data_IF_907163572910
#
_entry.id   IF_907163572910
#
_cell.length_a   1.000
_cell.length_b   1.000
_cell.length_c   1.000
_cell.angle_alpha   90.00
_cell.angle_beta   90.00
_cell.angle_gamma   90.00
#
_symmetry.space_group_name_H-M   'P 1'
#
loop_
_entity.id
_entity.type
_entity.pdbx_description
1 polymer ?
#
# COMPACT_ATOMS: atom_id res chain seq x y z
N UNK A 1 12.98 -32.62 4.79
CA UNK A 1 12.70 -31.74 5.82
C UNK A 1 11.49 -32.37 6.88
N UNK A 2 11.63 -33.05 8.16
CA UNK A 2 10.64 -33.24 8.90
C UNK A 2 11.19 -32.44 10.08
N UNK A 3 9.82 -31.61 10.90
CA UNK A 3 10.26 -31.56 12.17
C UNK A 3 9.67 -32.11 13.24
N UNK A 4 10.50 -32.56 14.06
CA UNK A 4 10.37 -33.29 15.34
C UNK A 4 9.62 -32.29 16.46
N UNK A 5 8.36 -32.28 16.97
CA UNK A 5 8.13 -31.22 18.28
C UNK A 5 8.62 -32.51 19.30
N UNK A 6 9.06 -31.67 20.38
CA UNK A 6 9.27 -32.18 21.87
C UNK A 6 7.74 -33.06 22.33
N UNK A 7 7.02 -32.83 21.64
CA UNK A 7 5.48 -33.93 22.28
C UNK A 7 5.48 -34.75 21.40
N UNK A 8 6.27 -35.45 20.54
CA UNK A 8 6.82 -36.53 19.73
C UNK A 8 6.00 -36.59 18.11
N UNK A 9 5.30 -35.56 17.92
CA UNK A 9 4.48 -35.19 16.94
C UNK A 9 5.50 -34.71 15.78
N UNK A 10 5.36 -35.76 14.52
CA UNK A 10 6.04 -35.67 13.48
C UNK A 10 5.51 -34.51 12.52
N UNK A 11 5.70 -33.34 11.79
CA UNK A 11 5.31 -32.20 11.14
C UNK A 11 6.31 -32.60 9.90
N UNK A 12 5.51 -32.50 8.50
CA UNK A 12 6.49 -32.55 7.28
C UNK A 12 6.38 -31.27 6.73
N UNK A 13 7.08 -30.23 6.39
CA UNK A 13 7.45 -29.19 5.55
C UNK A 13 7.95 -29.06 4.55
N UNK A 14 7.61 -29.50 3.36
CA UNK A 14 7.44 -29.62 2.01
C UNK A 14 6.90 -28.24 1.71
N UNK A 15 7.67 -27.47 1.06
CA UNK A 15 7.60 -25.98 0.22
C UNK A 15 7.77 -26.12 -1.17
N UNK A 16 6.98 -26.25 -1.96
CA UNK A 16 7.74 -26.63 -3.10
C UNK A 16 7.34 -24.93 -3.68
N UNK A 17 8.75 -24.89 -4.27
CA UNK A 17 8.39 -23.32 -5.08
C UNK A 17 9.06 -23.62 -6.68
N UNK A 18 8.33 -22.88 -7.18
CA UNK A 18 8.22 -22.91 -8.76
C UNK A 18 8.34 -21.64 -9.43
N UNK A 19 9.21 -21.68 -10.42
CA UNK A 19 10.12 -20.46 -11.37
C UNK A 19 10.25 -21.03 -12.43
N UNK A 20 10.11 -19.40 -13.03
CA UNK A 20 9.96 -19.84 -14.94
C UNK A 20 11.60 -19.55 -15.52
N UNK A 21 12.18 -20.39 -15.97
CA UNK A 21 13.38 -21.27 -16.71
C UNK A 21 13.26 -19.56 -17.53
N UNK A 22 12.33 -19.29 -18.12
CA UNK A 22 13.13 -17.61 -19.16
C UNK A 22 12.25 -16.36 -18.64
N UNK A 23 12.58 -15.76 -18.42
CA UNK A 23 12.19 -14.32 -18.30
C UNK A 23 11.09 -13.78 -19.01
N UNK A 24 11.38 -13.99 -20.19
CA UNK A 24 10.28 -13.58 -21.15
C UNK A 24 10.41 -14.59 -22.10
N UNK A 25 9.23 -15.77 -22.03
CA UNK A 25 8.53 -16.40 -22.46
C UNK A 25 7.92 -16.33 -24.05
N UNK A 26 7.48 -14.80 -23.47
CA UNK A 26 6.67 -14.15 -24.73
C UNK A 26 7.64 -12.81 -24.88
N UNK A 27 7.75 -12.51 -26.24
CA UNK A 27 8.30 -11.17 -26.32
C UNK A 27 7.55 -9.48 -25.64
N UNK A 28 6.46 -9.59 -26.22
CA UNK A 28 5.58 -8.33 -26.31
C UNK A 28 5.43 -8.12 -24.38
N UNK A 29 5.56 -8.89 -23.40
CA UNK A 29 5.68 -8.62 -22.11
C UNK A 29 7.22 -7.64 -21.98
N UNK A 30 7.84 -7.82 -22.97
CA UNK A 30 8.54 -6.46 -22.82
C UNK A 30 8.33 -5.06 -22.60
N UNK A 31 7.48 -5.20 -23.59
CA UNK A 31 6.78 -3.79 -24.18
C UNK A 31 5.98 -3.24 -22.77
N UNK A 32 5.20 -4.24 -21.85
CA UNK A 32 4.56 -3.67 -20.38
C UNK A 32 5.73 -3.02 -18.91
N UNK A 33 7.20 -3.89 -19.24
CA UNK A 33 8.12 -3.10 -18.45
C UNK A 33 9.07 -2.10 -19.25
N UNK A 34 8.99 -2.20 -20.33
CA UNK A 34 9.30 -0.83 -20.80
C UNK A 34 8.40 0.32 -20.66
N UNK A 35 7.29 0.50 -21.07
CA UNK A 35 5.93 1.25 -20.69
C UNK A 35 5.87 1.65 -18.96
N UNK A 36 6.16 0.56 -18.25
CA UNK A 36 6.70 0.54 -17.16
C UNK A 36 7.87 1.94 -16.44
N UNK A 37 9.11 1.43 -17.22
CA UNK A 37 10.09 2.06 -16.57
C UNK A 37 9.64 3.79 -17.48
N UNK A 38 9.34 3.81 -18.58
CA UNK A 38 9.02 4.83 -18.81
C UNK A 38 8.22 6.01 -18.38
N UNK A 39 6.89 5.37 -17.68
CA UNK A 39 6.09 5.90 -16.54
C UNK A 39 7.45 6.10 -15.18
N UNK A 40 7.98 5.48 -14.75
CA UNK A 40 9.09 5.90 -13.46
C UNK A 40 10.02 7.10 -13.71
N UNK A 41 10.42 6.80 -15.33
CA UNK A 41 11.44 7.97 -15.76
C UNK A 41 10.47 9.55 -15.80
N UNK A 42 9.57 9.23 -16.60
CA UNK A 42 8.48 10.48 -16.73
C UNK A 42 8.18 11.32 -15.05
N UNK A 43 8.34 10.51 -14.09
CA UNK A 43 7.77 10.61 -12.47
C UNK A 43 8.79 11.31 -11.66
N UNK A 44 10.04 10.75 -12.29
CA UNK A 44 11.56 10.96 -12.11
C UNK A 44 11.41 12.61 -12.58
N UNK A 45 11.82 12.77 -13.70
CA UNK A 45 11.74 13.93 -14.44
C UNK A 45 10.83 15.13 -13.96
N UNK A 46 9.64 14.87 -14.19
CA UNK A 46 8.83 15.54 -13.29
C UNK A 46 8.69 16.23 -11.89
N UNK A 47 9.39 15.50 -10.90
CA UNK A 47 9.35 15.46 -9.62
C UNK A 47 10.81 16.51 -9.66
N UNK A 48 12.10 16.10 -10.47
CA UNK A 48 13.23 17.20 -10.23
C UNK A 48 12.40 18.42 -11.05
N UNK A 49 12.21 18.26 -11.71
CA UNK A 49 11.65 20.04 -12.68
C UNK A 49 11.09 20.95 -11.22
N UNK A 50 10.11 20.04 -10.14
CA UNK A 50 9.59 20.78 -9.29
C UNK A 50 10.28 21.25 -8.26
N UNK A 51 11.38 20.19 -7.90
CA UNK A 51 12.39 20.64 -7.29
C UNK A 51 13.25 22.08 -7.85
N UNK A 52 13.95 21.95 -9.01
CA UNK A 52 14.48 22.89 -9.69
C UNK A 52 13.53 24.35 -9.61
N UNK A 53 12.53 23.83 -9.98
CA UNK A 53 11.46 25.55 -10.30
C UNK A 53 11.23 26.37 -8.62
N UNK A 54 11.02 24.84 -7.32
CA UNK A 54 11.30 25.55 -6.22
C UNK A 54 12.44 26.03 -5.86
N UNK A 55 13.71 25.51 -6.17
CA UNK A 55 15.18 25.74 -5.78
C UNK A 55 15.18 27.03 -6.22
N UNK A 56 14.76 27.83 -7.49
CA UNK A 56 15.04 28.79 -8.22
C UNK A 56 14.22 29.68 -7.43
N UNK A 57 12.88 29.35 -6.67
CA UNK A 57 11.93 30.75 -6.04
C UNK A 57 12.55 30.87 -4.73
N UNK A 58 13.07 30.11 -4.14
CA UNK A 58 12.96 30.34 -2.50
C UNK A 58 14.70 29.44 -2.29
N UNK A 59 15.74 29.65 -2.54
CA UNK A 59 16.74 29.19 -2.33
C UNK A 59 16.79 27.87 -1.71
N UNK A 60 18.07 27.42 -1.64
CA UNK A 60 18.01 25.54 -0.85
C UNK A 60 17.12 25.13 0.72
N UNK A 61 17.41 26.24 1.52
CA UNK A 61 16.66 26.40 2.83
C UNK A 61 15.35 26.51 2.84
N UNK A 62 15.09 26.89 1.45
CA UNK A 62 13.52 27.09 2.00
C UNK A 62 13.14 25.53 1.13
N UNK A 63 13.71 24.64 0.69
CA UNK A 63 12.93 24.08 -0.12
C UNK A 63 13.11 22.40 0.99
N UNK A 64 13.52 22.34 1.99
CA UNK A 64 13.36 21.36 3.21
C UNK A 64 12.47 21.58 3.70
N UNK A 65 11.67 22.86 4.42
CA UNK A 65 10.43 23.46 5.13
C UNK A 65 9.11 23.17 4.21
N UNK A 66 9.02 23.75 3.26
CA UNK A 66 8.17 24.01 1.76
C UNK A 66 7.66 22.62 1.11
N UNK A 67 8.86 21.78 0.93
CA UNK A 67 9.02 20.93 0.01
C UNK A 67 8.82 19.33 0.50
N UNK A 68 8.87 19.03 1.80
CA UNK A 68 8.13 17.91 2.75
C UNK A 68 6.90 17.73 3.33
N UNK A 69 5.97 17.96 2.26
CA UNK A 69 4.19 17.83 2.41
C UNK A 69 4.33 16.74 2.05
N UNK A 70 3.53 16.04 2.98
CA UNK A 70 3.51 14.00 2.95
C UNK A 70 2.93 13.74 1.33
N UNK A 71 2.29 14.28 0.72
CA UNK A 71 2.34 14.27 -0.77
C UNK A 71 3.35 13.86 -1.94
N UNK A 72 4.59 14.62 -1.44
CA UNK A 72 5.76 15.15 -2.20
C UNK A 72 6.64 13.88 -1.84
N UNK A 73 6.70 13.38 -0.22
CA UNK A 73 6.97 12.09 0.39
C UNK A 73 6.55 10.59 -0.30
N UNK A 74 5.33 10.40 -0.47
CA UNK A 74 4.53 9.24 -1.28
C UNK A 74 4.91 9.40 -2.40
N UNK A 75 5.14 10.29 -3.30
CA UNK A 75 5.95 10.62 -4.72
C UNK A 75 7.22 10.24 -5.23
N UNK A 76 8.39 10.12 -4.05
CA UNK A 76 9.64 9.75 -3.93
C UNK A 76 9.63 8.46 -3.03
N UNK A 77 8.84 8.08 -2.36
CA UNK A 77 8.52 6.50 -2.00
C UNK A 77 8.04 5.44 -3.44
N UNK A 78 6.98 6.06 -3.86
CA UNK A 78 7.14 5.70 -5.32
C UNK A 78 8.60 5.56 -6.05
N UNK A 79 9.20 6.24 -6.32
CA UNK A 79 10.59 6.05 -7.70
C UNK A 79 10.75 5.07 -6.79
N UNK A 80 11.94 5.41 -5.42
CA UNK A 80 12.39 4.18 -4.89
C UNK A 80 12.19 3.06 -4.60
N UNK A 81 10.66 2.60 -4.63
CA UNK A 81 10.07 1.43 -4.55
C UNK A 81 10.63 0.64 -6.16
N UNK A 82 10.15 1.47 -6.84
CA UNK A 82 9.99 1.37 -8.56
C UNK A 82 11.66 1.24 -8.58
N UNK A 83 12.58 1.99 -7.77
CA UNK A 83 14.33 1.53 -8.13
C UNK A 83 14.52 0.18 -7.84
N UNK A 84 13.92 -0.08 -6.53
CA UNK A 84 14.20 -1.36 -5.59
C UNK A 84 13.82 -2.59 -6.89
N UNK A 85 12.54 -2.47 -7.32
CA UNK A 85 12.43 -3.54 -8.61
C UNK A 85 13.05 -3.50 -9.40
N UNK A 86 13.79 -2.60 -10.24
CA UNK A 86 14.73 -2.69 -11.16
C UNK A 86 15.85 -3.72 -10.70
N UNK A 87 16.39 -3.35 -9.74
CA UNK A 87 17.59 -3.54 -9.18
C UNK A 87 17.60 -5.05 -8.63
N UNK A 88 16.11 -5.47 -8.37
CA UNK A 88 15.52 -7.16 -8.28
C UNK A 88 15.57 -7.67 -9.18
N UNK A 89 14.74 -6.75 -10.20
CA UNK A 89 14.70 -7.61 -11.32
C UNK A 89 16.24 -7.77 -12.24
N UNK A 90 17.12 -6.93 -12.26
CA UNK A 90 18.49 -7.04 -12.70
C UNK A 90 19.07 -8.11 -11.93
N UNK A 91 19.28 -8.30 -10.95
CA UNK A 91 20.09 -9.40 -9.87
C UNK A 91 19.46 -10.09 -10.33
N UNK A 92 17.82 -10.59 -10.18
CA UNK A 92 17.33 -12.18 -10.88
C UNK A 92 17.12 -12.38 -11.90
N UNK A 93 17.64 -11.70 -12.93
CA UNK A 93 18.12 -11.86 -14.42
C UNK A 93 19.02 -13.05 -14.57
N UNK A 94 20.34 -12.31 -13.64
CA UNK A 94 21.53 -12.50 -13.34
C UNK A 94 21.90 -14.22 -12.85
N UNK A 95 21.34 -13.90 -11.84
CA UNK A 95 20.97 -15.39 -11.18
C UNK A 95 20.08 -16.56 -12.08
N UNK A 96 19.29 -16.29 -12.74
CA UNK A 96 18.28 -16.92 -13.12
C UNK A 96 19.41 -17.52 -14.29
N UNK A 97 20.17 -16.87 -15.14
CA UNK A 97 21.28 -17.06 -16.26
C UNK A 97 22.15 -18.15 -15.35
N UNK A 98 23.20 -17.80 -14.55
CA UNK A 98 23.76 -18.62 -13.30
C UNK A 98 22.98 -19.61 -13.14
N UNK A 99 21.77 -20.07 -13.20
CA UNK A 99 20.97 -21.22 -13.07
C UNK A 99 20.73 -21.91 -13.91
N UNK A 100 20.29 -21.45 -15.40
CA UNK A 100 20.53 -21.67 -16.47
C UNK A 100 21.56 -22.45 -16.81
N UNK A 101 22.91 -21.76 -17.24
CA UNK A 101 23.99 -22.56 -17.16
C UNK A 101 24.23 -23.65 -16.23
N UNK A 102 23.65 -23.43 -15.28
CA UNK A 102 24.44 -24.60 -14.28
C UNK A 102 23.28 -25.58 -14.66
N UNK A 103 22.22 -25.21 -14.93
CA UNK A 103 20.62 -26.78 -15.35
C UNK A 103 21.29 -27.50 -16.85
N UNK A 104 21.91 -26.30 -17.96
CA UNK A 104 23.03 -26.97 -19.24
C UNK A 104 24.19 -28.06 -18.94
N UNK A 105 24.68 -27.54 -18.02
CA UNK A 105 25.69 -28.49 -17.53
C UNK A 105 25.55 -29.73 -17.11
N UNK A 106 24.73 -29.75 -15.85
CA UNK A 106 24.29 -31.07 -15.54
C UNK A 106 23.33 -32.35 -16.65
N UNK A 107 22.91 -30.80 -17.47
CA UNK A 107 21.87 -31.77 -18.71
C UNK A 107 23.47 -32.39 -19.75
N UNK A 108 24.44 -32.16 -20.06
CA UNK A 108 25.56 -32.61 -20.97
C UNK A 108 26.02 -33.91 -20.37
N UNK A 109 26.04 -34.16 -19.01
CA UNK A 109 26.91 -35.35 -18.13
C UNK A 109 26.43 -36.42 -18.30
N UNK A 110 26.69 -37.82 -18.27
CA UNK A 110 26.05 -39.09 -17.72
C UNK A 110 25.89 -39.08 -16.30
N UNK A 111 24.77 -39.58 -15.89
CA UNK A 111 24.16 -39.90 -14.84
C UNK A 111 25.48 -40.87 -13.78
N UNK A 112 25.62 -41.37 -14.32
CA UNK A 112 27.39 -42.62 -14.19
C UNK A 112 28.51 -41.70 -13.94
N UNK A 113 28.46 -40.40 -13.89
CA UNK A 113 29.40 -39.98 -13.80
C UNK A 113 30.01 -39.36 -12.79
N UNK A 114 31.22 -39.38 -11.84
CA UNK A 114 31.15 -39.36 -10.46
C UNK A 114 30.87 -37.58 -10.15
N UNK A 115 30.91 -36.92 -11.32
CA UNK A 115 30.86 -35.43 -10.92
C UNK A 115 29.66 -35.19 -11.68
N UNK A 116 28.42 -35.62 -11.95
CA UNK A 116 27.34 -35.28 -11.51
C UNK A 116 26.52 -35.08 -10.85
N UNK A 117 27.09 -35.83 -9.87
CA UNK A 117 26.41 -35.38 -7.85
C UNK A 117 26.73 -34.24 -7.96
N UNK A 118 28.60 -33.68 -8.25
CA UNK A 118 28.89 -32.53 -7.58
C UNK A 118 27.84 -31.21 -8.49
N UNK A 119 27.61 -31.43 -9.74
CA UNK A 119 27.14 -30.65 -10.77
C UNK A 119 25.56 -30.64 -10.03
N UNK A 120 25.10 -31.46 -9.75
CA UNK A 120 23.83 -31.21 -9.41
C UNK A 120 23.40 -30.40 -7.77
N UNK A 121 24.65 -30.81 -7.21
CA UNK A 121 23.67 -30.24 -5.86
C UNK A 121 24.80 -28.39 -6.38
N UNK A 122 25.60 -28.36 -7.31
CA UNK A 122 25.77 -26.83 -7.73
C UNK A 122 24.48 -26.13 -7.93
N UNK A 123 23.92 -26.79 -9.12
CA UNK A 123 22.19 -26.47 -9.94
C UNK A 123 21.33 -26.42 -8.49
N UNK A 124 20.91 -27.23 -7.84
CA UNK A 124 20.23 -27.27 -6.07
C UNK A 124 19.96 -25.83 -5.98
N UNK A 125 22.09 -25.74 -5.19
CA UNK A 125 21.96 -24.47 -4.84
C UNK A 125 21.69 -22.92 -5.19
N UNK A 126 21.96 -23.38 -6.60
CA UNK A 126 21.61 -22.09 -7.75
C UNK A 126 20.09 -21.61 -7.62
N UNK A 127 19.28 -22.85 -7.54
CA UNK A 127 18.14 -22.81 -7.79
C UNK A 127 17.87 -22.33 -6.76
N UNK A 128 17.95 -23.18 -5.46
CA UNK A 128 17.36 -22.38 -4.12
C UNK A 128 18.05 -20.99 -3.54
N UNK A 129 18.69 -20.09 -4.37
CA UNK A 129 19.30 -19.06 -4.21
C UNK A 129 18.03 -18.18 -5.02
N UNK A 130 18.21 -18.27 -6.16
CA UNK A 130 17.36 -17.87 -7.01
C UNK A 130 15.58 -17.87 -6.58
N UNK A 131 15.17 -19.05 -6.24
CA UNK A 131 13.68 -19.29 -5.72
C UNK A 131 13.84 -18.15 -4.29
N UNK A 132 14.94 -18.30 -3.54
CA UNK A 132 14.83 -17.14 -2.70
C UNK A 132 14.31 -15.89 -3.18
N UNK A 133 15.11 -15.42 -4.16
CA UNK A 133 15.38 -13.99 -4.38
C UNK A 133 13.98 -13.52 -5.37
N UNK A 134 13.18 -14.44 -6.19
CA UNK A 134 11.69 -14.47 -6.74
C UNK A 134 10.73 -14.43 -5.92
N UNK A 135 10.72 -14.87 -4.52
CA UNK A 135 9.95 -14.95 -3.29
C UNK A 135 10.05 -13.06 -2.87
N UNK A 136 11.20 -13.12 -2.63
CA UNK A 136 10.97 -11.21 -2.02
C UNK A 136 10.87 -10.21 -3.17
N UNK A 137 11.42 -10.49 -4.43
CA UNK A 137 10.86 -9.58 -5.57
C UNK A 137 9.31 -9.61 -6.08
N UNK A 138 8.60 -10.83 -5.53
CA UNK A 138 7.27 -11.09 -5.81
C UNK A 138 6.31 -10.10 -4.77
N UNK A 139 6.85 -10.26 -3.25
CA UNK A 139 6.62 -9.75 -2.44
C UNK A 139 6.47 -7.97 -2.60
N UNK A 140 7.76 -8.04 -3.06
CA UNK A 140 8.01 -6.03 -3.40
C UNK A 140 7.11 -5.87 -4.56
N UNK A 141 6.84 -6.54 -5.29
CA UNK A 141 6.08 -6.20 -6.51
C UNK A 141 4.61 -6.53 -6.65
N UNK A 142 4.29 -6.93 -5.26
CA UNK A 142 2.71 -7.15 -4.70
C UNK A 142 2.43 -5.54 -4.16
N UNK A 143 3.99 -5.21 -3.31
CA UNK A 143 3.17 -4.12 -2.57
C UNK A 143 3.26 -2.62 -3.24
N UNK A 144 3.77 -2.84 -4.60
CA UNK A 144 3.80 -1.79 -5.53
C UNK A 144 3.23 -0.92 -6.28
N UNK A 145 2.11 -2.04 -6.17
CA UNK A 145 0.67 -1.16 -6.74
C UNK A 145 -0.22 -0.48 -5.87
N UNK A 146 0.14 -0.87 -4.27
CA UNK A 146 -0.60 0.16 -3.30
C UNK A 146 -0.06 0.98 -2.70
N UNK A 147 1.40 1.51 -3.04
CA UNK A 147 2.31 2.52 -3.34
C UNK A 147 1.70 3.46 -4.75
N UNK A 148 1.79 3.04 -5.43
CA UNK A 148 0.41 3.84 -6.54
C UNK A 148 -0.88 3.94 -6.16
N UNK A 149 -1.22 3.08 -5.42
CA UNK A 149 -2.90 3.54 -5.08
C UNK A 149 -3.03 4.83 -3.64
N UNK A 150 -1.94 4.60 -3.13
CA UNK A 150 -1.42 5.77 -2.25
C UNK A 150 -1.73 7.46 -2.87
N UNK A 151 -1.18 7.16 -4.11
CA UNK A 151 -0.44 8.41 -5.26
C UNK A 151 -1.65 8.96 -5.44
N UNK A 152 -2.59 7.73 -5.85
CA UNK A 152 -4.14 8.16 -6.30
C UNK A 152 -4.64 9.20 -5.71
N UNK A 153 -4.45 9.15 -4.47
CA UNK A 153 -4.88 10.04 -3.11
C UNK A 153 -4.80 11.11 -3.32
N UNK A 154 -3.82 11.58 -3.73
CA UNK A 154 -3.11 13.02 -3.93
C UNK A 154 -4.13 13.54 -5.33
N UNK A 155 -4.28 13.03 -6.20
CA UNK A 155 -5.13 13.29 -7.41
C UNK A 155 -6.37 13.60 -7.05
N UNK A 156 -7.21 12.98 -6.17
CA UNK A 156 -8.41 13.13 -5.72
C UNK A 156 -8.88 14.20 -4.46
N UNK A 157 -7.38 14.07 -4.05
CA UNK A 157 -7.36 15.94 -3.32
C UNK A 157 -7.69 17.18 -4.12
N UNK A 158 -7.04 17.03 -5.05
CA UNK A 158 -7.31 18.34 -6.06
C UNK A 158 -8.78 18.01 -6.54
N UNK A 159 -9.95 17.67 -6.27
CA UNK A 159 -11.25 17.34 -6.60
C UNK A 159 -11.91 18.07 -5.65
N UNK A 160 -12.45 18.99 -5.10
CA UNK A 160 -13.80 19.71 -4.28
C UNK A 160 -14.19 18.25 -3.68
N UNK A 161 -14.99 17.13 -4.27
CA UNK A 161 -15.98 16.71 -3.80
C UNK A 161 -15.04 15.62 -3.17
N UNK A 162 -14.36 14.75 -3.50
CA UNK A 162 -13.25 13.72 -3.30
C UNK A 162 -12.28 14.10 -2.39
N UNK A 163 -11.96 15.85 -2.11
CA UNK A 163 -10.83 16.38 -0.95
C UNK A 163 -11.70 16.30 0.35
N UNK A 164 -13.43 15.98 0.47
CA UNK A 164 -13.97 15.91 1.52
C UNK A 164 -13.55 14.83 2.21
N UNK A 165 -13.10 13.77 1.33
CA UNK A 165 -13.16 12.12 1.75
C UNK A 165 -11.47 11.68 2.43
N UNK A 166 -10.84 13.14 1.87
CA UNK A 166 -9.19 12.55 2.38
C UNK A 166 -9.03 13.75 3.31
N UNK A 167 -9.89 14.73 3.23
CA UNK A 167 -9.48 15.54 4.38
C UNK A 167 -10.37 14.77 5.78
N UNK A 168 -11.40 13.89 5.76
CA UNK A 168 -11.99 13.14 6.79
C UNK A 168 -11.22 12.32 7.61
N UNK A 169 -10.40 11.85 6.59
CA UNK A 169 -9.31 10.63 7.24
C UNK A 169 -8.21 11.29 7.71
N UNK A 170 -7.61 12.77 6.84
CA UNK A 170 -6.46 13.25 7.42
C UNK A 170 -7.21 13.95 8.84
N UNK A 171 -7.89 14.21 9.18
CA UNK A 171 -8.57 15.20 10.40
C UNK A 171 -8.82 14.08 11.64
N UNK A 172 -9.88 12.37 11.04
CA UNK A 172 -10.18 11.75 11.88
C UNK A 172 -8.66 10.65 12.84
N UNK A 173 -7.43 10.62 11.67
CA UNK A 173 -7.00 10.01 11.96
C UNK A 173 -6.09 9.97 13.22
N UNK A 174 -5.49 11.26 13.89
CA UNK A 174 -5.30 11.45 15.66
C UNK A 174 -6.41 11.10 16.17
N UNK A 175 -7.55 11.54 16.30
CA UNK A 175 -8.98 10.63 17.58
C UNK A 175 -8.77 8.84 17.19
N UNK A 176 -8.68 8.23 15.42
CA UNK A 176 -8.25 7.23 15.47
C UNK A 176 -6.94 6.54 16.05
N UNK A 177 -5.88 7.06 16.41
CA UNK A 177 -5.05 6.75 16.61
C UNK A 177 -5.14 6.44 18.23
N UNK A 178 -5.75 7.74 18.98
CA UNK A 178 -5.72 7.52 20.56
C UNK A 178 -6.98 6.08 20.88
N UNK A 179 -7.84 6.07 20.15
CA UNK A 179 -9.19 4.66 19.84
C UNK A 179 -8.50 4.10 19.65
N UNK A 180 -7.34 3.61 18.71
CA UNK A 180 -6.60 2.23 18.54
C UNK A 180 -6.10 1.82 19.65
N UNK A 181 -5.28 2.63 20.73
CA UNK A 181 -4.85 2.16 21.60
C UNK A 181 -5.88 1.53 22.41
N UNK A 182 -6.97 2.57 23.23
CA UNK A 182 -8.16 1.63 23.59
C UNK A 182 -8.30 0.25 23.68
N UNK A 183 -8.58 0.57 22.34
CA UNK A 183 -8.84 -0.82 20.94
C UNK A 183 -8.21 -2.08 21.36
N UNK A 184 -6.48 -1.52 21.26
CA UNK A 184 -5.50 -2.93 20.94
C UNK A 184 -5.24 -3.25 22.59
N UNK A 185 -5.72 -2.23 23.55
CA UNK A 185 -5.78 -2.83 24.56
C UNK A 185 -6.64 -3.82 25.23
N UNK A 186 -7.79 -3.48 25.20
CA UNK A 186 -8.83 -4.33 25.50
C UNK A 186 -8.64 -5.80 24.83
N UNK A 187 -8.51 -5.67 23.18
CA UNK A 187 -8.54 -6.92 22.44
C UNK A 187 -7.27 -7.64 22.74
N UNK A 188 -5.84 -7.03 22.99
CA UNK A 188 -5.08 -7.84 23.62
C UNK A 188 -5.37 -8.77 24.71
N UNK A 189 -6.00 -7.99 25.57
CA UNK A 189 -6.65 -8.62 26.81
C UNK A 189 -7.53 -9.86 26.64
N UNK A 190 -8.08 -9.66 25.92
CA UNK A 190 -8.98 -10.90 25.05
C UNK A 190 -8.01 -11.64 24.18
N UNK A 191 -7.29 -11.19 23.74
CA UNK A 191 -6.40 -12.22 22.94
C UNK A 191 -5.77 -13.44 23.82
N UNK A 192 -5.64 -12.48 24.79
CA UNK A 192 -4.57 -13.31 25.50
C UNK A 192 -5.80 -14.23 26.92
N UNK A 193 -6.72 -13.68 27.09
CA UNK A 193 -8.15 -14.70 27.93
C UNK A 193 -8.05 -15.87 27.21
N UNK A 194 -8.18 -15.79 26.18
CA UNK A 194 -8.84 -16.77 24.94
C UNK A 194 -7.49 -17.69 24.65
N UNK A 195 -6.38 -17.53 24.76
CA UNK A 195 -5.15 -17.77 25.26
C UNK A 195 -4.94 -18.73 25.92
N UNK A 196 -5.49 -18.42 27.26
CA UNK A 196 -5.43 -19.06 28.18
C UNK A 196 -6.71 -20.41 29.06
N UNK A 197 -7.54 -19.45 27.78
CA UNK A 197 -9.02 -20.39 27.85
C UNK A 197 -9.02 -22.09 27.16
N UNK A 198 -8.50 -21.54 25.94
CA UNK A 198 -9.22 -22.06 24.78
C UNK A 198 -7.61 -22.92 24.40
N UNK A 199 -6.52 -22.40 24.79
CA UNK A 199 -4.88 -22.58 24.23
C UNK A 199 -4.37 -24.24 24.33
N UNK A 200 -5.42 -24.80 25.07
CA UNK A 200 -5.17 -26.17 25.16
C UNK A 200 -5.85 -27.16 24.31
N UNK A 201 -6.67 -26.56 23.88
CA UNK A 201 -8.15 -27.46 23.62
C UNK A 201 -7.88 -27.04 21.96
N UNK A 202 -8.07 -25.70 21.29
CA UNK A 202 -7.79 -25.01 20.44
C UNK A 202 -6.50 -24.80 19.66
N UNK A 203 -6.61 -25.28 18.43
CA UNK A 203 -5.37 -25.33 17.73
C UNK A 203 -5.37 -23.47 17.65
N UNK A 204 -6.03 -22.52 17.50
CA UNK A 204 -6.51 -21.23 17.22
C UNK A 204 -5.83 -20.34 18.20
N UNK A 205 -5.57 -20.63 19.27
CA UNK A 205 -5.65 -20.07 20.43
C UNK A 205 -3.94 -20.25 20.99
N UNK A 206 -3.09 -21.38 20.74
CA UNK A 206 -2.09 -21.82 21.00
C UNK A 206 -0.94 -21.21 21.25
N UNK A 207 -1.11 -19.57 20.32
CA UNK A 207 -0.48 -18.88 20.10
C UNK A 207 -0.62 -17.42 20.28
N UNK A 208 0.01 -16.24 20.88
CA UNK A 208 -0.64 -15.44 20.81
C UNK A 208 -0.74 -14.84 19.18
N UNK A 209 -0.40 -14.66 18.26
CA UNK A 209 -0.45 -13.86 16.89
C UNK A 209 -1.45 -14.65 16.19
N UNK A 210 -2.08 -16.21 16.83
CA UNK A 210 -3.25 -17.18 16.19
C UNK A 210 -4.39 -16.74 16.95
N UNK A 211 -4.08 -16.23 18.50
CA UNK A 211 -5.26 -15.99 19.17
C UNK A 211 -5.86 -14.45 18.28
N UNK A 212 -4.71 -14.14 18.43
CA UNK A 212 -5.27 -12.20 17.67
C UNK A 212 -5.95 -12.63 16.69
N UNK A 213 -5.17 -13.22 15.53
CA UNK A 213 -5.87 -13.70 14.14
C UNK A 213 -7.12 -14.02 14.06
N UNK A 214 -7.43 -14.98 15.43
CA UNK A 214 -8.74 -15.80 15.62
C UNK A 214 -10.06 -14.72 16.25
N UNK A 215 -9.26 -14.17 17.35
CA UNK A 215 -9.90 -12.36 17.87
C UNK A 215 -10.60 -12.08 16.46
N UNK A 216 -9.33 -11.34 15.28
CA UNK A 216 -10.26 -10.44 14.24
C UNK A 216 -11.31 -11.21 13.93
N UNK A 217 -11.10 -12.49 13.42
CA UNK A 217 -11.94 -13.33 12.79
C UNK A 217 -13.83 -14.18 13.04
N UNK A 218 -12.87 -13.84 14.40
CA UNK A 218 -14.76 -13.21 15.59
C UNK A 218 -15.22 -12.29 15.33
N UNK A 219 -13.96 -11.14 15.61
CA UNK A 219 -15.28 -10.00 15.44
C UNK A 219 -15.29 -9.60 13.86
N UNK A 220 -14.96 -10.08 12.64
CA UNK A 220 -15.58 -9.78 11.87
C UNK A 220 -17.21 -11.36 11.39
N UNK A 221 -17.54 -11.75 12.66
CA UNK A 221 -18.90 -12.76 12.25
C UNK A 221 -18.31 -14.51 12.23
N UNK A 222 -16.66 -14.08 11.65
CA UNK A 222 -16.15 -16.29 11.65
C UNK A 222 -16.51 -16.40 12.66
N UNK A 223 -16.94 -17.34 13.31
CA UNK A 223 -17.22 -17.86 14.41
C UNK A 223 -17.41 -19.34 14.44
N UNK A 224 -16.49 -20.40 14.88
CA UNK A 224 -15.95 -21.54 14.94
C UNK A 224 -16.80 -21.53 16.75
N UNK A 225 -17.69 -21.68 17.06
CA UNK A 225 -18.30 -22.23 18.01
C UNK A 225 -18.09 -23.29 18.29
N UNK A 226 -17.97 -24.58 17.50
CA UNK A 226 -17.98 -26.12 17.22
C UNK A 226 -16.37 -25.99 18.50
N UNK A 227 -15.63 -25.68 18.07
CA UNK A 227 -13.83 -25.69 18.48
C UNK A 227 -13.73 -24.97 19.59
N UNK A 228 -14.78 -24.19 20.29
CA UNK A 228 -14.75 -23.79 21.46
C UNK A 228 -15.28 -24.13 22.59
N UNK A 229 -16.55 -24.92 22.10
CA UNK A 229 -17.14 -25.55 23.60
C UNK A 229 -16.63 -26.31 23.70
N UNK A 230 -15.28 -26.99 23.32
CA UNK A 230 -14.54 -28.78 23.34
C UNK A 230 -14.25 -28.17 25.02
N UNK A 231 -13.89 -27.03 25.38
CA UNK A 231 -13.47 -26.52 26.63
C UNK A 231 -14.50 -26.38 27.96
N UNK A 232 -15.71 -26.79 27.24
CA UNK A 232 -17.07 -26.03 28.53
C UNK A 232 -18.00 -24.52 27.75
N UNK A 233 -19.38 -25.32 27.36
CA UNK A 233 -20.19 -24.15 26.54
C UNK A 233 -20.43 -23.06 27.50
N UNK A 234 -20.49 -23.25 29.19
CA UNK A 234 -20.66 -22.03 29.88
C UNK A 234 -19.27 -20.97 29.51
N UNK A 235 -18.52 -21.72 30.00
CA UNK A 235 -16.91 -20.58 29.66
C UNK A 235 -16.91 -20.21 28.14
N UNK A 236 -16.73 -21.08 27.10
CA UNK A 236 -17.17 -20.38 26.19
C UNK A 236 -17.88 -19.62 25.45
N UNK A 237 -19.25 -19.47 25.68
CA UNK A 237 -20.62 -18.41 25.77
C UNK A 237 -20.27 -17.53 26.37
N UNK A 238 -19.59 -17.57 27.30
CA UNK A 238 -19.56 -15.86 28.74
C UNK A 238 -18.21 -16.08 27.98
N UNK A 239 -17.16 -15.71 27.16
CA UNK A 239 -16.04 -15.24 26.87
C UNK A 239 -16.78 -14.93 25.19
N UNK A 240 -17.13 -15.29 24.68
CA UNK A 240 -17.93 -15.52 23.59
C UNK A 240 -18.74 -13.96 23.42
N UNK A 241 -19.76 -13.93 24.64
CA UNK A 241 -20.70 -13.36 24.37
C UNK A 241 -20.11 -11.81 24.96
N UNK A 242 -19.02 -11.64 25.65
CA UNK A 242 -18.17 -10.56 26.71
C UNK A 242 -17.25 -10.00 25.42
N UNK A 243 -16.94 -10.76 24.52
CA UNK A 243 -16.29 -10.42 23.46
C UNK A 243 -16.90 -9.88 22.32
N UNK A 244 -17.91 -10.21 21.82
CA UNK A 244 -18.84 -9.55 20.83
C UNK A 244 -19.64 -8.24 21.42
N UNK A 245 -20.20 -8.38 22.51
CA UNK A 245 -20.56 -6.96 23.20
C UNK A 245 -19.92 -6.08 23.10
N UNK A 246 -18.08 -5.86 24.00
CA UNK A 246 -17.12 -5.41 24.27
C UNK A 246 -16.17 -4.65 22.69
N UNK A 247 -16.05 -5.92 22.02
CA UNK A 247 -15.03 -5.53 20.83
C UNK A 247 -15.96 -5.30 19.43
N UNK A 248 -16.84 -6.39 19.38
CA UNK A 248 -17.23 -6.21 18.33
C UNK A 248 -18.73 -5.47 18.05
N UNK A 249 -19.71 -5.06 19.05
CA UNK A 249 -20.53 -4.15 19.18
C UNK A 249 -19.67 -2.52 19.59
N UNK A 250 -19.14 -2.41 20.89
CA UNK A 250 -19.01 -1.31 21.53
C UNK A 250 -17.96 -0.45 20.88
N UNK A 251 -16.63 -1.13 20.50
CA UNK A 251 -15.49 -0.76 19.99
C UNK A 251 -15.41 -0.59 18.85
N UNK A 252 -16.38 -1.50 17.91
CA UNK A 252 -16.07 -1.66 16.14
C UNK A 252 -16.63 -0.03 15.92
N UNK A 253 -18.27 -0.12 16.73
CA UNK A 253 -19.41 0.98 16.48
C UNK A 253 -18.71 2.31 16.77
N UNK A 254 -17.65 2.55 17.82
CA UNK A 254 -16.69 3.63 18.05
C UNK A 254 -16.25 4.25 16.65
N UNK A 255 -15.78 3.50 16.27
CA UNK A 255 -14.51 3.88 14.58
C UNK A 255 -15.60 4.91 13.72
N UNK A 256 -17.12 3.85 13.82
CA UNK A 256 -17.45 4.44 12.99
C UNK A 256 -17.92 6.45 13.55
N UNK A 257 -18.26 6.32 14.52
CA UNK A 257 -19.33 7.23 15.14
C UNK A 257 -17.83 8.26 14.95
N UNK A 258 -16.40 8.21 15.38
CA UNK A 258 -15.21 9.05 14.91
C UNK A 258 -15.48 9.78 13.53
N UNK A 259 -15.41 8.59 13.13
CA UNK A 259 -15.66 8.97 11.62
C UNK A 259 -16.52 9.87 10.49
N UNK A 260 -17.99 9.58 11.28
CA UNK A 260 -18.70 10.44 11.08
C UNK A 260 -19.03 11.73 11.76
N UNK A 261 -18.10 11.59 12.51
CA UNK A 261 -18.46 12.96 13.34
C UNK A 261 -17.19 13.80 12.70
N UNK A 262 -16.22 13.56 12.09
CA UNK A 262 -14.92 14.12 11.36
C UNK A 262 -15.57 14.24 9.87
N UNK A 263 -16.07 13.84 9.27
CA UNK A 263 -16.94 13.01 8.19
C UNK A 263 -18.19 14.89 8.20
N UNK A 264 -19.04 14.65 9.16
CA UNK A 264 -19.95 15.98 9.18
C UNK A 264 -19.25 17.81 8.99
N UNK A 265 -18.36 17.65 9.61
CA UNK A 265 -17.58 18.81 9.55
C UNK A 265 -16.45 19.03 8.40
N UNK A 266 -15.99 18.23 8.03
CA UNK A 266 -15.14 18.11 6.53
C UNK A 266 -16.08 18.76 5.42
N UNK A 267 -17.16 18.01 5.65
CA UNK A 267 -18.79 17.93 4.32
C UNK A 267 -19.19 19.60 4.58
N UNK A 268 -19.12 20.10 5.65
CA UNK A 268 -19.65 21.80 6.33
C UNK A 268 -18.44 22.44 5.68
N UNK A 269 -17.44 22.41 5.69
CA UNK A 269 -16.11 23.38 5.38
C UNK A 269 -15.52 23.12 3.75
N UNK A 270 -16.27 22.27 3.18
CA UNK A 270 -16.19 21.69 1.73
C UNK A 270 -17.18 22.60 0.89
N UNK A 271 -18.63 22.49 1.93
CA UNK A 271 -19.91 22.90 0.42
C UNK A 271 -20.15 21.83 -0.21
N UNK A 272 -21.29 21.75 -0.81
CA UNK A 272 -21.77 20.90 -2.01
C UNK A 272 -20.91 21.21 -2.84
N UNK A 273 -19.57 20.82 -3.46
CA UNK A 273 -19.04 21.05 -4.47
C UNK A 273 -19.67 20.35 -5.49
N UNK A 274 -19.58 20.53 -6.93
CA UNK A 274 -20.29 20.50 -8.04
C UNK A 274 -19.57 18.87 -8.10
N UNK A 275 -20.77 17.66 -9.09
CA UNK A 275 -20.34 16.38 -9.23
C UNK A 275 -19.29 16.81 -10.35
N UNK A 276 -17.98 15.66 -10.46
CA UNK A 276 -17.10 15.77 -11.11
C UNK A 276 -17.35 15.57 -12.78
N UNK A 277 -18.34 14.84 -13.40
CA UNK A 277 -19.41 14.99 -14.50
C UNK A 277 -19.30 16.43 -15.11
N UNK A 278 -20.06 17.46 -13.64
CA UNK A 278 -20.48 18.41 -14.44
C UNK A 278 -19.26 19.46 -14.65
N UNK A 279 -17.94 18.93 -13.41
CA UNK A 279 -16.37 20.14 -13.74
C UNK A 279 -16.35 19.35 -15.02
N UNK A 280 -16.18 18.26 -15.77
CA UNK A 280 -15.71 17.76 -16.62
C UNK A 280 -16.29 18.37 -18.18
N UNK A 281 -17.36 18.71 -17.64
CA UNK A 281 -18.49 19.55 -19.14
C UNK A 281 -17.97 20.81 -19.13
N UNK A 282 -17.93 21.06 -17.85
CA UNK A 282 -17.22 22.89 -17.98
C UNK A 282 -16.29 22.75 -18.15
N UNK A 283 -15.33 22.22 -17.83
CA UNK A 283 -13.92 21.78 -18.92
C UNK A 283 -13.52 22.13 -20.09
N UNK A 284 -14.54 20.56 -20.54
CA UNK A 284 -14.84 20.67 -22.21
C UNK A 284 -15.47 22.22 -22.65
N UNK A 285 -16.58 22.51 -22.26
CA UNK A 285 -17.18 24.12 -22.56
C UNK A 285 -16.34 25.22 -22.77
N UNK A 286 -15.63 25.30 -21.77
CA UNK A 286 -14.26 25.96 -21.60
C UNK A 286 -13.83 26.42 -22.64
N UNK A 287 -12.93 24.91 -22.52
CA UNK A 287 -12.07 24.88 -23.94
C UNK A 287 -12.57 24.92 -25.08
N UNK A 288 -13.91 24.46 -25.57
CA UNK A 288 -14.71 25.20 -26.80
C UNK A 288 -14.96 26.05 -26.96
N UNK A 289 -15.17 27.06 -25.32
CA UNK A 289 -15.38 28.22 -25.84
C UNK A 289 -14.23 29.18 -25.96
N UNK A 290 -12.88 28.79 -25.61
CA UNK A 290 -11.44 29.20 -25.55
C UNK A 290 -11.47 29.38 -27.60
N UNK A 291 -11.91 28.41 -27.58
CA UNK A 291 -11.55 27.66 -29.60
C UNK A 291 -12.51 28.78 -30.13
N UNK A 292 -13.53 28.92 -29.84
CA UNK A 292 -14.49 29.78 -30.31
C UNK A 292 -14.61 31.10 -30.51
N UNK A 293 -13.57 31.39 -29.24
CA UNK A 293 -13.34 32.97 -28.89
C UNK A 293 -14.46 33.81 -28.55
N UNK A 294 -15.14 33.17 -27.48
CA UNK A 294 -16.11 33.64 -26.75
C UNK A 294 -16.25 33.73 -25.21
N UNK A 295 -13.99 33.26 -24.78
CA UNK A 295 -14.02 33.04 -23.43
C UNK A 295 -12.51 33.33 -23.84
N UNK A 296 -12.13 34.51 -22.73
CA UNK A 296 -10.68 34.64 -23.08
C UNK A 296 -9.79 33.73 -22.34
N UNK A 297 -8.11 33.40 -22.23
CA UNK A 297 -7.54 32.77 -21.68
C UNK A 297 -7.36 32.96 -19.92
N UNK A 298 -7.38 31.91 -19.17
CA UNK A 298 -7.49 32.40 -17.62
C UNK A 298 -6.12 33.63 -16.85
N UNK A 299 -5.45 33.22 -17.91
CA UNK A 299 -3.89 34.07 -18.11
C UNK A 299 -4.11 35.31 -18.12
N UNK A 300 -5.03 35.46 -18.79
CA UNK A 300 -4.74 37.19 -19.88
C UNK A 300 -6.18 37.61 -18.63
N UNK A 301 -6.89 37.08 -18.09
CA UNK A 301 -7.84 37.70 -17.42
C UNK A 301 -7.14 38.07 -15.90
N UNK A 302 -6.53 36.85 -15.84
CA UNK A 302 -6.08 37.33 -13.97
C UNK A 302 -5.14 38.92 -14.36
N UNK A 303 -4.34 38.85 -15.25
CA UNK A 303 -3.09 39.92 -16.00
C UNK A 303 -4.29 41.15 -15.75
N UNK A 304 -5.60 41.37 -16.65
CA UNK A 304 -5.58 42.36 -16.33
C UNK A 304 -6.44 42.64 -15.50
N UNK A 305 -7.07 41.75 -14.74
CA UNK A 305 -7.52 42.02 -13.21
C UNK A 305 -6.33 42.37 -12.28
N UNK A 306 -5.18 41.83 -12.15
CA UNK A 306 -3.95 42.35 -11.44
C UNK A 306 -3.63 43.65 -11.67
N UNK A 307 -3.61 44.32 -13.25
CA UNK A 307 -3.01 45.26 -13.59
C UNK A 307 -4.60 46.53 -13.16
N UNK A 308 -5.89 46.08 -13.01
CA UNK A 308 -6.70 47.17 -12.43
C UNK A 308 -6.73 47.15 -11.15
N UNK A 309 -6.24 46.01 -10.23
CA UNK A 309 -6.23 46.08 -8.96
C UNK A 309 -5.07 47.34 -8.66
N UNK A 310 -4.22 47.31 -9.24
CA UNK A 310 -2.83 47.92 -9.29
C UNK A 310 -3.08 49.41 -9.57
N UNK A 311 -4.13 49.49 -10.56
CA UNK A 311 -4.06 51.06 -11.07
C UNK A 311 -5.61 51.38 -10.00
N UNK A 312 -6.17 50.59 -9.28
CA UNK A 312 -7.11 51.35 -8.23
C UNK A 312 -6.44 51.59 -6.94
N UNK A 313 -5.10 50.92 -6.28
CA UNK A 313 -4.84 51.33 -5.49
C UNK A 313 -3.33 52.44 -5.94
N UNK A 314 -3.18 52.89 -7.02
CA UNK A 314 -2.51 54.23 -7.32
C UNK A 314 -3.11 55.08 -7.66
N UNK A 315 -4.28 54.83 -8.05
CA UNK A 315 -5.76 56.46 -8.11
C UNK A 315 -5.97 56.44 -6.43
N UNK A 316 -5.65 55.69 -5.14
CA UNK A 316 -6.43 56.18 -3.87
C UNK A 316 -4.92 56.92 -3.05
N UNK A 317 -3.89 56.34 -3.86
CA UNK A 317 -2.57 56.97 -3.17
C UNK A 317 -2.68 58.33 -3.55
N UNK A 318 -3.14 59.14 -4.48
CA UNK A 318 -3.50 60.53 -5.07
C UNK A 318 -4.28 60.94 -5.12
N UNK A 319 -4.85 60.96 -3.44
CA UNK A 319 -6.48 61.63 -2.78
C UNK A 319 -5.79 62.06 -1.79
#
# INVERSE_FOLDING_TARGET
NFYFSRGGHIWKKIIGRSQHASLFPRWYAMIADLVWLLCILYIVLHEVQKIAAHAKATGIHGIIFRYFKLWNVIDWISVFWGLVLVIFFVVGSAMQDEMNVALRAVGALDPSETEFREMVLEYIAAAERNAGQVRWFRLFLAGYPLVILFRLFKSFHAQPRLSVVTRTMLTSLVDLIHFAIIFFTVFFAFAVSGGLIFGSHTKNFVTLPRALTTCFRIMLGDIDFVELEEVGILEASAWLWLFILCVGLVLLNMILAIIMGKYATAQEQVGRGKPLWEEARQLVQKVQDQRTGKRLKDKVVLEALVRLTLYRSTSFRNF
#
